data_IF_564975532423
#
_entry.id   IF_564975532423
#
_cell.length_a   1.000
_cell.length_b   1.000
_cell.length_c   1.000
_cell.angle_alpha   90.00
_cell.angle_beta   90.00
_cell.angle_gamma   90.00
#
_symmetry.space_group_name_H-M   'P 1'
#
loop_
_entity.id
_entity.type
_entity.pdbx_description
1 polymer ?
#
# COMPACT_ATOMS: atom_id res chain seq x y z
N UNK A 1 -11.50 -5.60 14.41
CA UNK A 1 -11.31 -3.75 13.55
C UNK A 1 -12.09 -3.55 14.56
N UNK A 2 -11.73 -2.26 15.38
CA UNK A 2 -12.51 -1.34 16.38
C UNK A 2 -12.05 0.10 16.09
N UNK A 3 -11.45 0.16 15.19
CA UNK A 3 -11.22 1.99 15.65
C UNK A 3 -12.69 2.83 15.56
N UNK A 4 -12.43 3.51 16.74
CA UNK A 4 -13.84 4.34 17.02
C UNK A 4 -12.92 5.75 16.22
N UNK A 5 -14.21 6.67 16.71
CA UNK A 5 -14.37 8.27 16.48
C UNK A 5 -13.48 9.11 17.60
N UNK A 6 -13.12 8.11 19.01
CA UNK A 6 -12.44 8.97 20.00
C UNK A 6 -10.76 8.35 19.70
N UNK A 7 -10.50 7.37 18.64
CA UNK A 7 -9.21 7.13 17.90
C UNK A 7 -9.09 8.17 17.00
N UNK A 8 -9.86 8.36 16.80
CA UNK A 8 -9.21 9.38 15.68
C UNK A 8 -9.06 10.59 15.87
N UNK A 9 -10.04 11.00 17.16
CA UNK A 9 -9.65 12.48 17.39
C UNK A 9 -8.51 12.26 18.31
N UNK A 10 -8.09 12.00 19.17
CA UNK A 10 -6.79 11.09 19.51
C UNK A 10 -5.13 11.29 18.65
N UNK A 11 -5.93 10.80 17.87
CA UNK A 11 -4.42 10.60 16.55
C UNK A 11 -4.63 12.03 15.86
N UNK A 12 -5.73 12.86 15.98
CA UNK A 12 -5.53 14.16 15.25
C UNK A 12 -5.21 15.53 16.88
N UNK A 13 -5.15 15.10 17.72
CA UNK A 13 -5.08 15.73 18.62
C UNK A 13 -5.99 16.77 18.97
N UNK A 14 -7.53 16.73 18.74
CA UNK A 14 -8.61 17.02 18.87
C UNK A 14 -9.40 16.72 19.71
N UNK A 15 -9.79 17.86 20.60
CA UNK A 15 -11.17 17.65 21.50
C UNK A 15 -12.49 16.48 20.73
N UNK A 16 -13.26 15.26 21.59
CA UNK A 16 -13.66 14.78 21.06
C UNK A 16 -15.42 15.64 19.89
N UNK A 17 -14.97 14.76 18.49
CA UNK A 17 -16.30 15.45 17.88
C UNK A 17 -17.58 15.80 18.22
N UNK A 18 -18.53 16.97 18.04
CA UNK A 18 -19.93 16.97 18.49
C UNK A 18 -21.01 15.62 17.69
N UNK A 19 -22.05 15.35 17.92
CA UNK A 19 -22.64 14.58 17.45
C UNK A 19 -23.10 14.19 15.59
N UNK A 20 -23.09 15.60 15.07
CA UNK A 20 -22.79 15.12 14.24
C UNK A 20 -21.35 14.93 13.20
N UNK A 21 -20.74 15.26 13.49
CA UNK A 21 -19.28 15.28 13.49
C UNK A 21 -18.93 13.59 13.99
N UNK A 22 -19.10 13.09 14.48
CA UNK A 22 -19.33 11.37 15.13
C UNK A 22 -19.85 10.94 13.94
N UNK A 23 -21.17 11.10 13.57
CA UNK A 23 -22.12 10.66 12.71
C UNK A 23 -20.96 10.36 11.33
N UNK A 24 -20.31 11.86 10.33
CA UNK A 24 -19.77 11.83 9.69
C UNK A 24 -18.76 11.10 9.54
N UNK A 25 -17.63 10.85 10.84
CA UNK A 25 -16.67 10.39 10.69
C UNK A 25 -16.74 8.86 11.06
N UNK A 26 -17.41 8.06 11.62
CA UNK A 26 -18.11 6.57 11.20
C UNK A 26 -18.79 6.57 9.82
N UNK A 27 -19.22 7.54 8.80
CA UNK A 27 -19.70 7.24 7.09
C UNK A 27 -18.16 6.89 6.79
N UNK A 28 -17.27 7.85 7.50
CA UNK A 28 -15.99 7.85 6.67
C UNK A 28 -14.70 6.68 6.77
N UNK A 29 -15.03 6.16 8.90
CA UNK A 29 -14.63 5.18 8.67
C UNK A 29 -15.14 4.24 8.07
N UNK A 30 -16.03 3.71 7.84
CA UNK A 30 -17.07 2.89 6.76
C UNK A 30 -16.31 2.97 5.45
N UNK A 31 -16.51 3.91 4.47
CA UNK A 31 -16.11 4.10 3.49
C UNK A 31 -14.49 3.66 3.58
N UNK A 32 -13.62 3.72 4.10
CA UNK A 32 -12.33 3.42 4.36
C UNK A 32 -11.67 2.30 4.63
N UNK A 33 -12.40 1.69 4.96
CA UNK A 33 -12.68 -0.16 5.20
C UNK A 33 -13.53 -0.50 4.01
N UNK A 34 -14.43 -0.37 3.32
CA UNK A 34 -14.92 -0.44 2.09
C UNK A 34 -13.76 -0.33 1.26
N UNK A 35 -12.70 0.73 0.84
CA UNK A 35 -11.93 1.05 -0.32
C UNK A 35 -10.79 -0.27 0.21
N UNK A 36 -10.20 -0.32 1.19
CA UNK A 36 -9.46 -1.61 2.02
C UNK A 36 -9.99 -2.74 1.81
N UNK A 37 -10.92 -3.74 1.67
CA UNK A 37 -11.41 -4.23 1.38
C UNK A 37 -11.96 -4.51 -0.54
N UNK A 38 -12.46 -3.46 -0.87
CA UNK A 38 -11.95 -3.93 -2.61
C UNK A 38 -10.48 -3.73 -3.12
N UNK A 39 -9.74 -3.33 -2.40
CA UNK A 39 -8.12 -3.19 -2.63
C UNK A 39 -7.76 -4.52 -2.55
N UNK A 40 -7.86 -5.19 -1.28
CA UNK A 40 -7.46 -6.84 -0.93
C UNK A 40 -8.02 -7.35 -1.74
N UNK A 41 -9.08 -7.15 -2.37
CA UNK A 41 -10.14 -8.70 -3.00
C UNK A 41 -9.54 -8.72 -4.66
N UNK A 42 -8.86 -7.21 -5.29
CA UNK A 42 -8.48 -6.70 -6.20
C UNK A 42 -7.05 -7.52 -6.42
N UNK A 43 -5.50 -7.29 -5.33
CA UNK A 43 -5.14 -7.86 -5.10
C UNK A 43 -4.57 -8.98 -4.90
N UNK A 44 -6.32 -9.93 -4.64
CA UNK A 44 -6.11 -11.45 -4.60
C UNK A 44 -5.72 -11.73 -3.11
N UNK A 45 -5.36 -11.27 -2.16
CA UNK A 45 -5.11 -11.40 -0.49
C UNK A 45 -6.45 -11.55 0.32
N UNK A 46 -6.79 -13.04 0.15
CA UNK A 46 -8.03 -14.15 0.81
C UNK A 46 -7.71 -13.92 2.32
N UNK A 47 -6.85 -13.97 2.71
CA UNK A 47 -6.25 -14.05 4.33
C UNK A 47 -6.99 -12.48 5.23
N UNK A 48 -6.97 -12.89 6.08
CA UNK A 48 -7.27 -11.79 7.15
C UNK A 48 -5.90 -10.61 7.12
N UNK A 49 -6.19 -9.32 6.99
CA UNK A 49 -5.31 -8.35 6.98
C UNK A 49 -5.08 -8.35 9.03
N UNK A 50 -3.73 -7.91 9.20
CA UNK A 50 -3.78 -7.89 10.35
C UNK A 50 -4.92 -6.28 10.42
N UNK A 51 -5.10 -7.24 11.66
CA UNK A 51 -6.34 -6.09 12.42
C UNK A 51 -5.82 -4.58 12.99
N UNK A 52 -4.34 -4.65 13.62
CA UNK A 52 -3.97 -3.37 13.99
C UNK A 52 -3.83 -2.49 12.87
N UNK A 53 -2.99 -2.94 11.91
CA UNK A 53 -2.08 -2.37 10.88
C UNK A 53 -3.68 -1.48 10.14
N UNK A 54 -4.36 -2.37 9.79
CA UNK A 54 -6.09 -2.08 9.06
C UNK A 54 -6.62 -0.47 9.82
N UNK A 55 -6.03 -1.05 11.68
CA UNK A 55 -7.24 0.03 12.32
C UNK A 55 -5.95 1.21 12.42
N UNK A 56 -4.76 0.96 11.83
CA UNK A 56 -4.01 2.05 11.73
C UNK A 56 -4.29 3.41 10.42
N UNK A 57 -4.58 2.28 9.30
CA UNK A 57 -4.93 2.97 7.83
C UNK A 57 -5.84 3.52 8.13
N UNK A 58 -6.86 2.74 8.54
CA UNK A 58 -8.39 3.50 8.35
C UNK A 58 -8.23 5.04 9.22
N UNK A 59 -7.46 4.88 10.27
CA UNK A 59 -7.10 5.87 11.21
C UNK A 59 -6.68 7.32 10.48
N UNK A 60 -5.53 7.06 9.83
CA UNK A 60 -4.81 7.76 9.15
C UNK A 60 -5.42 8.59 7.98
N UNK A 61 -6.50 7.86 6.89
CA UNK A 61 -7.00 8.12 6.01
C UNK A 61 -8.14 8.83 6.58
N UNK A 62 -8.78 8.55 7.20
CA UNK A 62 -10.09 9.38 8.08
C UNK A 62 -9.34 11.07 8.18
N UNK A 63 -8.07 10.69 9.37
CA UNK A 63 -7.50 12.15 9.51
C UNK A 63 -7.04 12.93 8.07
N UNK A 64 -6.71 12.31 7.43
CA UNK A 64 -6.42 13.10 6.04
C UNK A 64 -7.15 13.64 5.38
N UNK A 65 -8.38 13.04 5.55
CA UNK A 65 -9.84 13.44 4.72
C UNK A 65 -10.35 14.88 5.17
N UNK A 66 -10.25 15.01 6.77
CA UNK A 66 -10.88 15.90 7.15
C UNK A 66 -10.84 17.54 6.78
N UNK A 67 -12.10 18.05 6.31
CA UNK A 67 -11.51 19.47 5.87
C UNK A 67 -10.85 20.40 6.84
N UNK A 68 -11.02 20.13 8.46
CA UNK A 68 -9.87 21.40 8.99
C UNK A 68 -8.38 21.51 8.88
N UNK A 69 -7.65 20.74 7.69
CA UNK A 69 -6.37 21.38 6.93
C UNK A 69 -6.69 22.38 6.22
N UNK A 70 -7.43 23.18 6.35
CA UNK A 70 -8.20 24.28 5.58
C UNK A 70 -6.71 25.40 5.76
N UNK A 71 -5.55 25.49 4.70
CA UNK A 71 -4.35 26.19 5.18
C UNK A 71 -4.78 27.55 4.50
N UNK A 72 -4.30 28.29 5.02
CA UNK A 72 -4.34 30.13 4.84
C UNK A 72 -3.45 30.68 4.95
N UNK A 73 -2.94 30.68 3.66
CA UNK A 73 -1.16 32.02 3.18
C UNK A 73 -2.00 33.53 3.32
N UNK A 74 -1.34 33.65 4.32
CA UNK A 74 -1.53 35.41 4.41
C UNK A 74 -0.27 35.76 3.62
N UNK A 75 -0.49 36.71 2.93
CA UNK A 75 0.96 37.26 2.70
C UNK A 75 0.69 39.06 2.62
N UNK A 76 1.19 40.09 3.77
CA UNK A 76 1.28 41.33 3.91
C UNK A 76 2.71 41.88 3.04
N UNK A 77 2.09 42.80 2.16
CA UNK A 77 3.08 43.49 1.46
C UNK A 77 2.19 45.15 1.73
N UNK A 78 3.52 45.65 1.82
CA UNK A 78 3.23 47.34 2.40
C UNK A 78 2.29 48.19 2.11
N UNK A 79 1.09 47.38 0.78
CA UNK A 79 -0.20 48.53 0.22
C UNK A 79 -1.23 47.51 0.38
N UNK A 80 -1.35 46.23 0.58
CA UNK A 80 -2.45 45.36 1.02
C UNK A 80 -1.78 44.00 1.13
N UNK A 81 -3.02 43.50 2.02
CA UNK A 81 -2.99 42.00 2.14
C UNK A 81 -3.62 40.98 1.40
N UNK A 82 -2.64 39.71 0.85
CA UNK A 82 -3.66 38.55 -0.28
C UNK A 82 -3.29 37.47 0.98
N UNK A 83 -4.96 37.10 0.91
CA UNK A 83 -5.21 35.70 1.57
C UNK A 83 -5.75 34.81 0.59
N UNK A 84 -4.81 33.48 0.50
CA UNK A 84 -5.38 32.24 -0.39
C UNK A 84 -5.53 31.61 0.21
N UNK A 85 -6.85 30.93 0.67
CA UNK A 85 -7.94 29.99 1.20
C UNK A 85 -7.37 28.39 0.24
N UNK A 86 -7.13 27.72 0.63
CA UNK A 86 -7.02 26.14 0.27
C UNK A 86 -8.04 25.18 0.77
N UNK A 87 -8.89 24.70 0.14
CA UNK A 87 -9.72 23.63 1.02
C UNK A 87 -9.57 22.31 -0.10
N UNK A 88 -9.43 21.33 0.86
CA UNK A 88 -9.37 19.94 0.47
C UNK A 88 -10.83 19.54 0.07
N UNK A 89 -11.45 19.10 -1.34
CA UNK A 89 -12.84 19.33 -1.68
C UNK A 89 -13.10 17.95 -0.97
N UNK A 90 -14.48 18.04 -0.95
CA UNK A 90 -15.63 16.71 -0.20
C UNK A 90 -15.65 15.23 -1.25
N UNK A 91 -14.27 15.07 -1.20
CA UNK A 91 -14.10 14.15 -2.56
C UNK A 91 -14.58 12.69 -1.89
N UNK A 92 -14.16 11.39 -2.49
CA UNK A 92 -14.25 10.24 -1.97
C UNK A 92 -13.11 10.16 -1.31
N UNK A 93 -12.92 9.16 -0.04
CA UNK A 93 -11.50 8.82 1.05
C UNK A 93 -10.17 8.37 -0.37
N UNK A 94 -9.29 8.87 -0.52
CA UNK A 94 -8.47 8.11 -0.80
C UNK A 94 -7.51 7.79 -0.11
N UNK A 95 -6.82 6.78 0.17
CA UNK A 95 -5.81 5.85 0.66
C UNK A 95 -4.39 5.75 0.06
N UNK A 96 -4.30 6.42 0.69
CA UNK A 96 -2.41 6.71 -0.11
C UNK A 96 -1.60 5.06 -0.32
N UNK A 97 -1.01 4.73 -1.34
CA UNK A 97 0.09 3.32 -1.90
C UNK A 97 0.90 3.45 -0.66
N UNK A 98 1.16 4.21 0.30
CA UNK A 98 2.41 4.13 1.12
C UNK A 98 1.75 3.19 2.54
N UNK A 99 0.20 3.60 2.58
CA UNK A 99 -0.39 3.17 3.61
C UNK A 99 -0.63 1.45 3.47
N UNK A 100 -0.87 1.80 1.58
CA UNK A 100 -1.68 0.15 1.90
C UNK A 100 -0.26 -1.08 1.61
N UNK A 101 0.55 -0.10 1.35
CA UNK A 101 2.17 -1.11 1.80
C UNK A 101 2.33 -1.60 3.04
N UNK A 102 2.11 -1.07 3.86
CA UNK A 102 1.62 -1.26 5.50
C UNK A 102 1.00 -2.74 5.73
N UNK A 103 0.06 -2.70 4.84
CA UNK A 103 -1.05 -3.64 5.22
C UNK A 103 -0.23 -4.92 4.31
N UNK A 104 0.45 -4.90 3.54
CA UNK A 104 1.00 -6.06 2.97
C UNK A 104 2.78 -5.86 2.78
N UNK A 105 3.38 -6.23 3.84
CA UNK A 105 5.10 -5.78 3.88
C UNK A 105 5.26 -6.90 3.12
N UNK A 106 6.35 -6.39 2.06
CA UNK A 106 6.90 -7.17 0.72
C UNK A 106 7.12 -8.71 1.39
N UNK A 107 7.36 -9.46 2.94
CA UNK A 107 7.82 -10.88 3.04
C UNK A 107 6.46 -11.68 2.72
N UNK A 108 5.18 -10.79 2.53
CA UNK A 108 3.64 -11.57 2.40
C UNK A 108 4.14 -12.41 0.73
N UNK A 109 4.95 -11.62 -0.09
CA UNK A 109 5.22 -13.24 -1.18
C UNK A 109 5.68 -14.44 0.01
N UNK A 110 4.38 -15.07 -0.15
CA UNK A 110 4.93 -16.67 -0.32
C UNK A 110 5.90 -16.68 -0.86
N UNK A 111 7.01 -16.95 -0.14
CA UNK A 111 8.17 -17.29 -1.08
C UNK A 111 8.36 -18.96 -1.36
N UNK A 112 7.56 -18.98 -2.34
CA UNK A 112 8.08 -20.27 -3.11
C UNK A 112 9.31 -20.72 -3.72
N UNK A 113 10.30 -21.22 -2.53
CA UNK A 113 11.18 -21.74 -2.88
C UNK A 113 11.66 -22.23 -4.26
N UNK A 114 12.41 -21.40 -4.62
CA UNK A 114 12.96 -21.65 -5.72
C UNK A 114 13.92 -22.81 -6.05
N UNK A 115 12.79 -23.40 -6.95
CA UNK A 115 13.91 -24.61 -6.90
C UNK A 115 14.81 -25.12 -8.23
N UNK A 116 15.68 -24.40 -7.68
CA UNK A 116 16.83 -24.68 -8.62
C UNK A 116 16.88 -26.32 -9.16
N UNK A 117 16.75 -26.78 -10.06
CA UNK A 117 16.74 -28.38 -10.49
C UNK A 117 18.05 -28.15 -11.66
N UNK A 118 19.20 -28.47 -10.50
CA UNK A 118 20.68 -28.96 -11.64
C UNK A 118 20.30 -29.87 -12.58
N UNK A 119 20.59 -29.74 -13.71
CA UNK A 119 20.17 -31.11 -14.64
C UNK A 119 21.88 -30.70 -15.50
N UNK A 120 22.50 -32.12 -14.44
CA UNK A 120 23.89 -32.68 -15.13
C UNK A 120 23.58 -33.20 -16.31
N UNK A 121 24.25 -32.77 -17.52
CA UNK A 121 24.66 -34.28 -18.43
C UNK A 121 25.91 -34.96 -18.38
N UNK A 122 25.99 -36.56 -17.87
CA UNK A 122 27.47 -36.73 -17.41
C UNK A 122 28.04 -37.10 -18.57
N UNK A 123 29.29 -36.04 -18.48
CA UNK A 123 30.50 -36.15 -19.61
C UNK A 123 30.67 -37.78 -19.79
N UNK A 124 30.40 -38.59 -20.82
CA UNK A 124 31.05 -39.87 -20.85
C UNK A 124 31.30 -39.52 -22.23
N UNK A 125 32.31 -40.46 -22.31
CA UNK A 125 33.66 -40.88 -23.66
C UNK A 125 32.12 -40.74 -24.95
N UNK A 126 31.29 -42.02 -24.87
CA UNK A 126 30.30 -41.47 -26.03
C UNK A 126 29.64 -40.10 -26.28
N UNK A 127 29.23 -39.34 -25.25
CA UNK A 127 28.46 -37.86 -25.58
C UNK A 127 30.00 -36.82 -25.87
N UNK A 128 31.28 -37.43 -25.50
CA UNK A 128 32.56 -36.76 -25.92
C UNK A 128 32.62 -36.89 -27.39
N UNK A 129 32.66 -38.09 -27.84
CA UNK A 129 32.89 -38.44 -29.21
C UNK A 129 31.72 -38.28 -30.01
N UNK A 130 30.52 -38.40 -29.87
CA UNK A 130 29.29 -37.95 -30.70
C UNK A 130 29.36 -36.19 -30.52
N UNK A 131 29.85 -35.61 -29.97
CA UNK A 131 29.88 -33.58 -30.00
C UNK A 131 31.38 -33.88 -30.93
N UNK A 132 32.75 -34.83 -30.32
CA UNK A 132 33.46 -34.31 -31.64
C UNK A 132 33.05 -34.88 -33.27
N UNK A 133 32.25 -35.95 -33.79
CA UNK A 133 32.02 -36.12 -34.76
C UNK A 133 30.80 -34.94 -35.55
N UNK A 134 29.93 -34.84 -34.80
CA UNK A 134 29.01 -33.13 -34.84
C UNK A 134 30.14 -32.18 -34.80
N UNK A 135 31.08 -32.05 -34.50
CA UNK A 135 31.93 -30.76 -34.64
C UNK A 135 33.12 -30.74 -35.43
N UNK A 136 32.98 -31.81 -36.31
CA UNK A 136 33.68 -32.04 -37.64
C UNK A 136 35.32 -32.38 -37.07
N UNK A 137 35.34 -32.68 -35.60
CA UNK A 137 36.63 -33.16 -35.51
C UNK A 137 37.14 -34.52 -36.49
N UNK A 138 37.46 -34.61 -37.64
CA UNK A 138 37.72 -35.81 -37.94
C UNK A 138 38.90 -35.95 -37.77
N UNK A 139 39.67 -37.19 -37.19
CA UNK A 139 40.93 -37.74 -36.65
C UNK A 139 42.03 -37.50 -37.66
N UNK A 140 42.78 -36.73 -37.65
CA UNK A 140 43.86 -36.64 -38.42
C UNK A 140 44.80 -37.54 -37.08
N UNK A 141 45.34 -38.52 -37.92
CA UNK A 141 46.52 -39.49 -37.13
C UNK A 141 45.93 -40.89 -36.31
#
# INVERSE_FOLDING_TARGET
MTTTTDDVATTLGVSSPTDLQVSQWELWIGDATRAIDRWAERNGYTGLLNAADVDYVVREAVAAKRPDNATQVEVAVDDGRVSRRYESGAGQITILPEWLDLLTPATATTGGAFSIRPTSTPDTYAARAERACAAGYERRW
#
